data_IF_061649357186
#
_entry.id   IF_061649357186
#
_cell.length_a   1.000
_cell.length_b   1.000
_cell.length_c   1.000
_cell.angle_alpha   90.00
_cell.angle_beta   90.00
_cell.angle_gamma   90.00
#
_symmetry.space_group_name_H-M   'P 1'
#
loop_
_entity.id
_entity.type
_entity.pdbx_description
1 polymer ?
#
# COMPACT_ATOMS: atom_id res chain seq x y z
N UNK A 1 -15.45 -4.50 -2.75
CA UNK A 1 -14.71 -5.23 -1.68
C UNK A 1 -13.44 -4.66 -2.83
N UNK A 2 -12.54 -4.72 -1.41
CA UNK A 2 -11.04 -4.48 -1.89
C UNK A 2 -10.24 -5.99 -2.51
N UNK A 3 -9.32 -5.67 -3.61
CA UNK A 3 -8.76 -6.76 -4.00
C UNK A 3 -8.00 -7.17 -3.56
N UNK A 4 -7.86 -8.81 -3.29
CA UNK A 4 -6.93 -9.59 -2.36
C UNK A 4 -5.96 -10.46 -3.46
N UNK A 5 -4.95 -10.97 -2.60
CA UNK A 5 -3.78 -11.73 -3.51
C UNK A 5 -3.84 -12.53 -2.52
N UNK A 6 -4.12 -14.08 -3.43
CA UNK A 6 -4.20 -15.55 -2.61
C UNK A 6 -2.32 -16.00 -2.37
N UNK A 7 -1.82 -15.89 -1.32
CA UNK A 7 -0.49 -16.72 -1.70
C UNK A 7 -0.56 -18.22 -2.40
N UNK A 8 0.85 -18.15 -2.33
CA UNK A 8 0.47 -19.95 -3.25
C UNK A 8 1.34 -21.14 -2.17
N UNK A 9 0.90 -22.58 -2.66
CA UNK A 9 1.68 -23.60 -1.73
C UNK A 9 3.13 -23.48 -1.69
N UNK A 10 3.79 -23.11 -2.36
CA UNK A 10 5.50 -23.29 -2.07
C UNK A 10 5.65 -21.94 -0.93
N UNK A 11 4.94 -20.83 -0.95
CA UNK A 11 5.37 -19.41 0.41
C UNK A 11 4.78 -20.70 1.62
N UNK A 12 3.10 -20.93 1.33
CA UNK A 12 2.81 -21.83 2.86
C UNK A 12 3.86 -22.95 2.98
N UNK A 13 4.82 -23.10 2.34
CA UNK A 13 5.53 -24.25 3.46
C UNK A 13 6.49 -23.88 3.32
N UNK A 14 7.07 -22.81 2.79
CA UNK A 14 8.31 -21.71 3.50
C UNK A 14 7.64 -21.38 4.98
N UNK A 15 6.76 -20.43 4.79
CA UNK A 15 5.91 -20.28 6.14
C UNK A 15 5.96 -21.00 7.60
N UNK A 16 5.83 -22.52 6.86
CA UNK A 16 5.24 -23.44 7.98
C UNK A 16 6.99 -24.21 8.32
N UNK A 17 7.59 -23.79 7.67
CA UNK A 17 9.00 -24.61 7.83
C UNK A 17 9.57 -23.42 8.82
N UNK A 18 9.51 -22.17 8.58
CA UNK A 18 9.99 -21.27 9.47
C UNK A 18 9.42 -21.33 10.89
N UNK A 19 8.09 -21.59 10.92
CA UNK A 19 7.73 -21.66 12.12
C UNK A 19 7.74 -22.79 13.04
N UNK A 20 8.38 -23.89 12.24
CA UNK A 20 8.73 -25.18 12.91
C UNK A 20 10.21 -24.76 13.74
N UNK A 21 10.77 -23.81 12.34
CA UNK A 21 12.34 -23.66 13.38
C UNK A 21 12.59 -22.11 14.35
N UNK A 22 11.09 -21.61 14.56
CA UNK A 22 10.96 -21.03 15.76
C UNK A 22 10.39 -21.66 16.82
N UNK A 23 9.62 -22.27 16.56
CA UNK A 23 9.25 -23.67 17.42
C UNK A 23 10.44 -24.78 17.92
N UNK A 24 11.45 -24.74 17.68
CA UNK A 24 12.82 -24.91 17.96
C UNK A 24 13.86 -24.64 18.29
N UNK A 25 13.32 -23.15 18.86
CA UNK A 25 14.49 -22.27 19.30
C UNK A 25 15.24 -21.21 18.64
N UNK A 26 15.10 -21.49 17.21
CA UNK A 26 15.93 -20.77 16.52
C UNK A 26 15.65 -19.29 16.19
N UNK A 27 16.35 -18.49 16.60
CA UNK A 27 16.64 -17.19 15.81
C UNK A 27 15.91 -16.26 14.89
N UNK A 28 16.07 -15.33 14.62
CA UNK A 28 15.76 -14.67 13.26
C UNK A 28 13.74 -14.29 13.44
N UNK A 29 14.03 -13.45 12.60
CA UNK A 29 12.47 -12.61 12.09
C UNK A 29 11.92 -11.74 13.35
N UNK A 30 10.49 -11.14 13.39
CA UNK A 30 9.90 -10.36 14.10
C UNK A 30 8.65 -10.93 14.74
N UNK A 31 7.81 -10.35 15.35
CA UNK A 31 6.40 -10.52 15.72
C UNK A 31 5.81 -10.61 14.49
N UNK A 32 5.71 -9.09 13.51
CA UNK A 32 5.55 -9.10 12.29
C UNK A 32 5.52 -10.24 11.08
N UNK A 33 6.85 -10.83 11.39
CA UNK A 33 7.37 -12.01 10.01
C UNK A 33 6.41 -13.40 10.82
N UNK A 34 6.57 -13.43 11.76
CA UNK A 34 5.60 -14.26 12.55
C UNK A 34 4.04 -14.63 12.67
N UNK A 35 3.64 -13.07 12.62
CA UNK A 35 2.05 -13.35 11.90
C UNK A 35 1.73 -13.31 10.26
N UNK A 36 2.75 -12.31 9.65
CA UNK A 36 2.58 -13.33 8.11
C UNK A 36 2.91 -14.53 7.67
N UNK A 37 3.91 -15.52 8.84
CA UNK A 37 4.22 -16.54 8.25
C UNK A 37 2.41 -17.49 8.64
N UNK A 38 2.04 -17.12 9.57
CA UNK A 38 0.43 -17.50 10.02
C UNK A 38 -0.66 -17.52 8.75
N UNK A 39 -0.51 -16.13 8.34
CA UNK A 39 -1.42 -15.92 7.30
C UNK A 39 -1.35 -16.70 5.98
N UNK A 40 0.56 -17.20 5.73
CA UNK A 40 0.88 -17.39 4.48
C UNK A 40 0.44 -18.92 4.64
N UNK A 41 1.06 -19.62 5.65
CA UNK A 41 0.41 -21.05 6.33
C UNK A 41 -0.60 -21.69 5.69
N UNK A 42 -1.80 -20.45 6.31
CA UNK A 42 -3.02 -20.85 5.77
C UNK A 42 -3.58 -20.49 4.40
N UNK A 43 -2.71 -19.69 3.94
CA UNK A 43 -2.79 -19.11 2.43
C UNK A 43 -4.34 -17.77 2.12
N UNK A 44 -4.13 -17.29 3.69
CA UNK A 44 -5.06 -15.86 3.58
C UNK A 44 -4.80 -15.31 2.64
N UNK A 45 -6.09 -14.66 2.29
CA UNK A 45 -5.93 -13.78 1.19
C UNK A 45 -5.64 -12.29 1.32
N UNK A 46 -4.30 -11.46 0.89
CA UNK A 46 -3.89 -10.85 1.43
C UNK A 46 -3.95 -9.67 0.59
N UNK A 47 -3.96 -7.97 1.56
CA UNK A 47 -4.31 -7.24 0.80
C UNK A 47 -3.23 -6.61 -0.22
N UNK A 48 -3.63 -5.31 -1.01
CA UNK A 48 -2.41 -4.72 -1.71
C UNK A 48 -1.02 -4.38 -1.16
N UNK A 49 -1.33 -3.81 -0.16
CA UNK A 49 -0.63 -2.94 1.05
C UNK A 49 0.38 -4.22 1.86
N UNK A 50 -0.41 -5.23 2.19
CA UNK A 50 0.55 -6.49 2.64
C UNK A 50 1.84 -6.82 1.50
N UNK A 51 1.13 -7.21 0.23
CA UNK A 51 1.97 -7.39 -0.80
C UNK A 51 3.04 -7.09 -1.32
N UNK A 52 3.09 -5.08 -0.77
CA UNK A 52 3.87 -4.43 -1.04
C UNK A 52 5.13 -4.19 -0.49
N UNK A 53 4.25 -4.44 1.07
CA UNK A 53 5.51 -4.51 2.20
C UNK A 53 6.33 -5.68 2.54
N UNK A 54 6.09 -6.84 1.93
CA UNK A 54 6.60 -8.36 1.72
C UNK A 54 7.45 -8.20 0.61
N UNK A 55 7.11 -7.26 -0.57
CA UNK A 55 8.37 -6.85 -1.74
C UNK A 55 9.33 -6.25 -1.72
N UNK A 56 8.45 -5.03 -0.13
CA UNK A 56 10.02 -3.98 0.63
C UNK A 56 10.63 -4.76 1.73
N UNK A 57 10.21 -5.78 2.41
CA UNK A 57 11.39 -6.59 3.25
C UNK A 57 12.24 -7.31 1.90
N UNK A 58 11.87 -8.63 1.37
CA UNK A 58 12.36 -8.97 0.48
C UNK A 58 13.43 -8.79 -0.10
N UNK A 59 13.38 -7.15 -0.57
CA UNK A 59 14.33 -6.13 -1.57
C UNK A 59 15.10 -6.00 -0.83
N UNK A 60 15.12 -5.04 0.97
CA UNK A 60 16.16 -5.17 1.72
C UNK A 60 16.80 -6.08 2.44
N UNK A 61 16.07 -7.32 2.52
CA UNK A 61 16.77 -8.82 2.76
C UNK A 61 17.49 -9.90 2.26
N UNK A 62 17.92 -9.03 0.85
CA UNK A 62 18.15 -10.09 -0.14
C UNK A 62 19.56 -10.34 0.29
N UNK A 63 20.72 -9.30 0.45
CA UNK A 63 21.45 -9.27 0.52
C UNK A 63 22.02 -10.13 2.24
N UNK A 64 21.29 -11.18 2.63
CA UNK A 64 21.26 -11.66 3.73
C UNK A 64 21.30 -13.29 3.08
N UNK A 65 20.77 -13.55 1.86
CA UNK A 65 21.16 -14.93 1.07
C UNK A 65 22.55 -14.91 1.17
N UNK A 66 23.33 -14.15 1.08
CA UNK A 66 25.02 -14.20 1.21
C UNK A 66 25.84 -14.52 2.32
N UNK A 67 25.01 -14.51 3.13
CA UNK A 67 25.33 -14.79 4.84
C UNK A 67 25.28 -16.42 4.90
N UNK A 68 26.80 -16.69 5.59
CA UNK A 68 26.82 -18.53 6.05
C UNK A 68 25.52 -18.65 6.92
N UNK A 69 25.65 -19.68 6.48
CA UNK A 69 23.71 -20.58 7.27
C UNK A 69 22.61 -20.26 6.22
N UNK A 70 22.69 -19.55 5.35
CA UNK A 70 21.44 -18.87 4.63
C UNK A 70 21.19 -20.37 4.26
N UNK A 71 22.16 -21.36 3.41
CA UNK A 71 21.77 -22.25 2.79
C UNK A 71 21.64 -23.59 3.69
N UNK A 72 21.12 -24.85 3.11
CA UNK A 72 21.07 -25.91 3.65
C UNK A 72 22.18 -26.18 3.60
N UNK A 73 22.67 -27.39 4.61
CA UNK A 73 24.15 -27.61 4.45
C UNK A 73 25.21 -27.51 5.04
N UNK A 74 24.90 -25.90 5.08
CA UNK A 74 25.92 -24.75 5.81
C UNK A 74 26.05 -24.68 7.11
N UNK A 75 27.28 -24.29 7.66
CA UNK A 75 27.42 -24.24 9.33
C UNK A 75 26.76 -23.43 9.64
N UNK A 76 25.96 -23.25 11.16
CA UNK A 76 24.88 -22.37 11.58
C UNK A 76 23.91 -22.32 11.05
N UNK A 77 23.44 -23.46 9.36
CA UNK A 77 21.93 -23.09 9.10
C UNK A 77 21.02 -23.95 10.20
N UNK A 78 19.49 -23.24 10.09
CA UNK A 78 19.19 -21.84 9.65
C UNK A 78 19.84 -20.71 10.50
N UNK A 79 19.91 -19.55 9.28
CA UNK A 79 20.80 -18.12 9.94
C UNK A 79 19.50 -17.79 10.39
N UNK A 80 19.87 -16.68 11.08
CA UNK A 80 18.45 -15.54 11.43
C UNK A 80 17.84 -14.51 10.32
N UNK A 81 18.91 -14.62 9.11
CA UNK A 81 18.28 -14.04 8.12
C UNK A 81 17.79 -15.43 7.41
N UNK A 82 17.90 -16.27 7.04
CA UNK A 82 17.25 -17.61 6.77
C UNK A 82 15.94 -17.72 7.72
N UNK A 83 15.63 -17.59 8.78
CA UNK A 83 14.23 -17.70 9.49
C UNK A 83 13.44 -16.60 8.60
N UNK A 84 13.93 -15.65 9.05
CA UNK A 84 13.11 -14.49 8.54
C UNK A 84 12.63 -14.62 7.01
N UNK A 85 13.34 -14.83 6.26
CA UNK A 85 13.18 -15.12 4.69
C UNK A 85 12.10 -16.14 4.46
N UNK A 86 12.37 -17.32 5.48
CA UNK A 86 10.89 -17.90 5.21
C UNK A 86 9.77 -18.20 5.86
N UNK A 87 9.82 -16.96 6.87
CA UNK A 87 8.81 -16.27 7.57
C UNK A 87 7.63 -15.57 6.62
N UNK A 88 8.28 -15.14 5.92
CA UNK A 88 7.65 -14.13 4.55
C UNK A 88 7.50 -15.00 3.24
N UNK A 89 7.32 -15.80 3.37
CA UNK A 89 7.04 -16.91 2.30
C UNK A 89 8.58 -17.50 1.37
N UNK A 90 9.55 -17.36 1.99
CA UNK A 90 11.25 -17.95 0.96
C UNK A 90 11.36 -16.66 -0.26
N UNK A 91 12.01 -17.82 -1.17
CA UNK A 91 12.33 -17.38 -2.10
C UNK A 91 10.74 -17.39 -3.29
N UNK A 92 9.38 -18.30 -2.94
CA UNK A 92 8.63 -18.01 -3.78
C UNK A 92 7.78 -16.68 -3.39
N UNK A 93 7.98 -16.50 -2.51
CA UNK A 93 7.64 -15.19 -1.34
C UNK A 93 8.02 -14.03 -2.27
N UNK A 94 9.35 -13.82 -2.23
CA UNK A 94 9.94 -13.08 -2.98
C UNK A 94 9.45 -12.79 -4.42
N UNK A 95 9.46 -13.89 -5.51
CA UNK A 95 9.12 -13.76 -6.88
C UNK A 95 7.65 -13.55 -6.59
N UNK A 96 7.12 -13.93 -5.63
CA UNK A 96 5.50 -13.55 -5.73
C UNK A 96 5.10 -12.57 -5.75
N UNK A 97 5.69 -11.62 -4.88
CA UNK A 97 4.99 -10.27 -4.38
C UNK A 97 5.77 -9.58 -5.45
N UNK A 98 7.17 -9.54 -6.10
CA UNK A 98 7.72 -9.11 -6.96
C UNK A 98 6.85 -8.98 -8.38
N UNK A 99 6.34 -10.20 -8.57
CA UNK A 99 5.20 -10.12 -9.78
C UNK A 99 3.86 -9.04 -9.53
N UNK A 100 3.56 -9.52 -8.06
CA UNK A 100 1.94 -8.75 -7.87
C UNK A 100 2.42 -6.99 -7.45
N UNK A 101 3.54 -6.93 -7.04
CA UNK A 101 3.79 -5.25 -7.09
C UNK A 101 3.49 -5.02 -8.46
N UNK A 102 3.95 -5.46 -9.39
CA UNK A 102 4.36 -4.93 -10.90
C UNK A 102 2.87 -5.13 -11.45
N UNK A 103 2.09 -5.81 -10.91
CA UNK A 103 0.55 -5.86 -10.83
C UNK A 103 0.00 -4.76 -10.65
N UNK A 104 0.00 -4.78 -9.33
CA UNK A 104 -0.58 -3.43 -8.34
C UNK A 104 -0.19 -2.19 -9.12
N UNK A 105 1.19 -1.50 -9.72
CA UNK A 105 1.60 -1.01 -10.13
C UNK A 105 1.10 -0.41 -11.40
N UNK A 106 0.83 -1.51 -12.27
CA UNK A 106 0.63 -1.03 -13.33
C UNK A 106 -1.24 -0.76 -13.71
N UNK A 107 -1.90 -1.59 -12.58
CA UNK A 107 -3.11 -1.11 -12.39
C UNK A 107 -3.32 0.48 -12.28
N UNK A 108 -2.43 0.84 -10.88
CA UNK A 108 -2.77 2.67 -10.47
C UNK A 108 -1.71 3.02 -11.23
N UNK A 109 -1.14 3.03 -12.29
CA UNK A 109 -0.91 3.78 -13.39
C UNK A 109 -1.77 3.77 -14.58
N UNK A 110 -2.69 2.52 -14.79
CA UNK A 110 -3.76 2.86 -15.26
C UNK A 110 -4.96 3.86 -14.69
N UNK A 111 -5.23 3.52 -14.15
CA UNK A 111 -6.07 3.92 -13.03
C UNK A 111 -6.12 5.76 -13.32
N UNK A 112 -4.64 6.34 -13.22
CA UNK A 112 -3.84 7.54 -13.23
C UNK A 112 -4.64 7.83 -14.44
N UNK A 113 -4.07 7.46 -15.59
CA UNK A 113 -3.99 7.58 -16.83
C UNK A 113 -5.84 7.81 -17.15
N UNK A 114 -6.58 6.88 -16.62
CA UNK A 114 -8.40 6.75 -16.50
C UNK A 114 -8.74 8.39 -15.91
N UNK A 115 -7.90 8.79 -14.64
CA UNK A 115 -8.58 9.83 -14.47
C UNK A 115 -8.17 11.24 -14.70
N UNK A 116 -6.77 10.98 -15.78
CA UNK A 116 -6.20 12.36 -16.63
C UNK A 116 -7.26 12.55 -17.83
N UNK A 117 -7.58 11.16 -18.25
CA UNK A 117 -8.18 11.35 -19.33
C UNK A 117 -9.93 11.35 -18.95
N UNK A 118 -10.47 11.46 -17.87
CA UNK A 118 -11.72 12.05 -17.33
C UNK A 118 -11.36 13.56 -17.25
N UNK A 119 -10.33 13.98 -16.58
CA UNK A 119 -9.82 15.20 -15.83
C UNK A 119 -10.25 16.20 -17.12
N UNK A 120 -9.45 15.71 -18.36
CA UNK A 120 -9.35 16.31 -19.64
C UNK A 120 -10.63 17.01 -20.29
N UNK A 121 -11.39 15.41 -19.99
CA UNK A 121 -12.97 15.58 -20.49
C UNK A 121 -13.90 16.78 -19.35
N UNK A 122 -12.98 17.23 -18.35
CA UNK A 122 -13.99 17.78 -17.72
C UNK A 122 -14.96 16.67 -16.31
N UNK A 123 -14.80 15.80 -16.30
CA UNK A 123 -15.18 14.84 -15.52
C UNK A 123 -14.01 14.66 -14.28
N UNK A 124 -14.16 14.82 -13.06
CA UNK A 124 -13.47 14.68 -11.93
C UNK A 124 -13.59 13.44 -11.44
N UNK A 125 -12.61 12.90 -10.83
CA UNK A 125 -12.98 11.13 -10.09
C UNK A 125 -13.08 11.80 -9.01
N UNK A 126 -14.02 10.56 -8.85
CA UNK A 126 -14.49 9.94 -7.35
C UNK A 126 -14.09 10.60 -6.12
N UNK A 127 -14.11 11.79 -5.17
CA UNK A 127 -14.47 11.77 -4.09
C UNK A 127 -15.23 11.32 -2.96
N UNK A 128 -14.22 10.69 -2.27
CA UNK A 128 -14.76 10.62 -0.67
C UNK A 128 -15.38 11.48 -0.22
N UNK A 129 -16.52 11.54 1.07
CA UNK A 129 -16.86 13.10 1.99
C UNK A 129 -15.85 13.22 2.94
N UNK A 130 -14.57 12.01 3.54
CA UNK A 130 -13.62 12.40 3.89
C UNK A 130 -12.89 13.19 3.39
N UNK A 131 -12.30 12.63 2.26
CA UNK A 131 -11.33 13.55 1.29
C UNK A 131 -11.68 14.69 1.22
N UNK A 132 -12.52 15.42 0.95
CA UNK A 132 -13.36 16.64 0.54
C UNK A 132 -13.02 17.30 2.26
N UNK A 133 -13.21 16.47 3.03
CA UNK A 133 -13.25 17.20 4.45
C UNK A 133 -11.95 17.55 4.77
N UNK A 134 -11.00 16.87 4.70
CA UNK A 134 -9.81 16.53 5.04
C UNK A 134 -9.08 18.14 3.89
N UNK A 135 -9.21 17.85 3.07
CA UNK A 135 -8.55 19.03 1.70
C UNK A 135 -9.85 20.25 2.78
N UNK A 136 -10.74 20.54 2.68
CA UNK A 136 -11.71 21.51 3.35
C UNK A 136 -10.65 22.11 4.64
N UNK A 137 -10.50 21.31 5.29
CA UNK A 137 -9.59 21.49 6.58
C UNK A 137 -8.25 22.08 6.61
N UNK A 138 -7.60 21.26 5.74
CA UNK A 138 -6.23 21.57 5.10
C UNK A 138 -6.14 23.20 4.73
N UNK A 139 -7.03 23.37 4.03
CA UNK A 139 -6.95 24.70 3.54
C UNK A 139 -7.41 25.82 3.98
N UNK A 140 -8.45 25.74 4.94
CA UNK A 140 -8.64 26.47 6.26
C UNK A 140 -7.76 26.78 7.27
N UNK A 141 -6.94 25.65 7.70
CA UNK A 141 -6.02 26.01 8.39
C UNK A 141 -4.67 26.58 8.03
N UNK A 142 -4.53 26.97 6.67
CA UNK A 142 -3.60 27.51 5.84
C UNK A 142 -3.95 28.88 5.22
N UNK A 143 -5.49 29.42 5.97
CA UNK A 143 -6.16 30.57 5.49
C UNK A 143 -6.10 30.92 4.06
N UNK A 144 -5.62 29.45 3.25
CA UNK A 144 -5.69 29.55 1.61
C UNK A 144 -7.36 30.23 1.06
N UNK A 145 -7.50 31.43 0.52
CA UNK A 145 -8.49 31.83 0.25
C UNK A 145 -9.20 31.51 -0.99
N UNK A 146 -8.64 31.38 -1.87
CA UNK A 146 -8.37 31.48 -3.48
C UNK A 146 -9.13 29.53 -3.86
N UNK A 147 -7.98 28.70 -3.25
CA UNK A 147 -8.56 27.04 -2.68
C UNK A 147 -9.66 27.11 -2.00
N UNK A 148 -10.17 27.63 -0.90
CA UNK A 148 -11.21 27.39 -0.59
C UNK A 148 -12.57 28.25 -1.18
N UNK A 149 -12.64 28.97 -2.04
CA UNK A 149 -13.07 29.60 -2.74
C UNK A 149 -13.79 28.69 -3.62
N UNK A 150 -12.65 27.70 -4.45
CA UNK A 150 -12.62 27.22 -5.91
C UNK A 150 -13.15 25.93 -5.18
N UNK A 151 -13.33 25.42 -4.10
CA UNK A 151 -14.05 24.45 -3.24
C UNK A 151 -15.94 24.59 -2.67
N UNK A 152 -15.51 25.84 -2.88
CA UNK A 152 -17.20 26.63 -2.84
C UNK A 152 -17.40 26.31 -3.87
N UNK A 153 -16.96 26.43 -5.58
CA UNK A 153 -17.34 26.23 -6.51
C UNK A 153 -17.64 25.16 -6.79
N UNK A 154 -16.70 23.66 -6.52
CA UNK A 154 -16.94 22.56 -6.39
C UNK A 154 -18.12 22.10 -5.72
N UNK A 155 -18.01 22.59 -4.39
CA UNK A 155 -19.46 21.70 -3.49
C UNK A 155 -20.99 22.66 -4.24
N UNK A 156 -20.92 23.77 -4.78
CA UNK A 156 -22.19 24.02 -5.54
C UNK A 156 -22.53 23.25 -6.71
N UNK A 157 -21.82 22.57 -7.51
CA UNK A 157 -21.58 21.89 -8.70
C UNK A 157 -21.46 20.53 -8.31
N UNK A 158 -21.35 20.05 -7.10
CA UNK A 158 -21.09 18.56 -6.78
C UNK A 158 -22.35 17.83 -6.81
N UNK A 159 -22.82 16.49 -7.28
CA UNK A 159 -23.67 15.30 -7.19
C UNK A 159 -23.03 14.49 -6.35
N UNK A 160 -23.81 14.50 -5.30
CA UNK A 160 -23.64 13.35 -3.77
C UNK A 160 -24.42 12.28 -4.48
N UNK A 161 -23.44 11.33 -5.09
CA UNK A 161 -23.95 9.94 -5.08
C UNK A 161 -23.71 9.04 -4.09
N UNK A 162 -24.35 7.89 -3.58
CA UNK A 162 -23.99 7.27 -2.91
C UNK A 162 -23.68 5.50 -3.51
N UNK A 163 -22.66 5.53 -3.35
CA UNK A 163 -22.18 4.34 -3.91
C UNK A 163 -21.55 2.81 -3.08
N UNK A 164 -21.73 2.19 -2.73
CA UNK A 164 -21.32 0.88 -2.44
C UNK A 164 -21.41 1.35 -1.06
N UNK A 165 -21.66 2.02 -0.38
CA UNK A 165 -21.35 2.51 1.51
C UNK A 165 -20.82 3.43 1.35
N UNK A 166 -20.33 4.52 0.36
CA UNK A 166 -19.29 5.79 0.61
C UNK A 166 -20.37 6.51 -0.22
N UNK A 167 -20.09 8.01 0.31
CA UNK A 167 -20.60 9.22 -0.02
C UNK A 167 -19.61 9.61 -0.89
N UNK A 168 -19.88 10.14 -2.18
CA UNK A 168 -18.93 10.08 -2.92
C UNK A 168 -19.41 11.35 -4.11
N UNK A 169 -18.62 12.13 -4.05
CA UNK A 169 -18.63 13.57 -4.94
C UNK A 169 -18.49 13.76 -6.14
N UNK A 170 -19.20 13.90 -7.17
CA UNK A 170 -18.53 14.38 -8.42
C UNK A 170 -19.30 15.66 -9.14
N UNK A 171 -18.11 15.94 -9.83
CA UNK A 171 -18.35 17.46 -10.21
C UNK A 171 -17.82 17.23 -11.68
N UNK A 172 -19.04 18.05 -12.82
CA UNK A 172 -18.09 18.39 -14.07
C UNK A 172 -17.43 19.87 -13.62
N UNK A 173 -15.70 19.77 -14.44
CA UNK A 173 -14.95 20.72 -14.28
C UNK A 173 -15.34 21.54 -15.10
N UNK A 174 -16.30 21.59 -16.33
CA UNK A 174 -16.94 22.61 -17.26
C UNK A 174 -17.58 23.27 -16.44
N UNK A 175 -18.70 23.03 -15.36
CA UNK A 175 -19.56 23.85 -14.81
C UNK A 175 -18.52 24.77 -14.03
N UNK A 176 -17.82 24.37 -13.66
CA UNK A 176 -16.80 25.51 -12.76
C UNK A 176 -16.19 26.70 -13.59
N UNK A 177 -15.78 27.63 -13.25
CA UNK A 177 -15.63 29.14 -13.73
C UNK A 177 -13.82 29.06 -13.45
N UNK A 178 -13.25 29.31 -14.73
CA UNK A 178 -11.78 29.61 -14.17
C UNK A 178 -11.79 31.30 -13.14
N UNK A 179 -10.75 31.33 -12.47
CA UNK A 179 -9.52 30.12 -12.33
C UNK A 179 -9.97 29.17 -11.84
N UNK A 180 -10.65 29.18 -10.92
CA UNK A 180 -11.03 27.83 -9.74
C UNK A 180 -10.84 26.47 -10.64
N UNK A 181 -11.24 25.99 -11.83
CA UNK A 181 -10.84 24.90 -12.41
C UNK A 181 -9.81 24.44 -12.30
N UNK A 182 -8.66 25.15 -12.71
CA UNK A 182 -7.31 24.79 -12.03
C UNK A 182 -7.17 24.96 -11.10
N UNK A 183 -6.98 25.86 -10.34
CA UNK A 183 -7.32 25.25 -9.30
C UNK A 183 -7.44 24.28 -8.86
N UNK A 184 -8.23 23.57 -9.18
CA UNK A 184 -9.33 22.09 -8.86
C UNK A 184 -8.04 21.00 -9.31
N UNK A 185 -8.01 21.02 -10.58
CA UNK A 185 -7.27 20.56 -10.99
C UNK A 185 -6.39 20.04 -10.43
N UNK A 186 -5.22 21.19 -9.87
CA UNK A 186 -4.17 21.39 -9.38
C UNK A 186 -4.10 20.46 -7.94
N UNK A 187 -4.93 20.89 -7.68
CA UNK A 187 -5.36 20.30 -5.96
C UNK A 187 -5.48 18.75 -5.92
N UNK A 188 -6.20 18.08 -6.91
CA UNK A 188 -6.78 16.64 -7.24
C UNK A 188 -5.31 16.29 -7.47
N UNK A 189 -4.73 16.70 -8.62
CA UNK A 189 -3.63 15.92 -8.74
C UNK A 189 -2.67 15.78 -7.88
N UNK A 190 -2.43 16.70 -7.02
CA UNK A 190 -1.15 16.91 -5.71
C UNK A 190 -1.97 16.08 -4.47
N UNK A 191 -3.36 15.32 -4.22
CA UNK A 191 -3.51 14.67 -3.29
C UNK A 191 -3.34 13.63 -3.38
N UNK A 192 -3.75 13.15 -4.97
CA UNK A 192 -3.35 11.71 -5.09
C UNK A 192 -1.72 11.36 -5.28
N UNK A 193 -0.84 12.27 -5.40
CA UNK A 193 0.54 12.00 -4.75
C UNK A 193 0.72 11.57 -3.15
N UNK A 194 -0.36 12.54 -2.60
CA UNK A 194 0.31 12.54 -1.01
C UNK A 194 -0.36 10.93 -0.28
N UNK A 195 -1.60 10.67 -1.02
CA UNK A 195 -1.97 9.53 -0.52
C UNK A 195 -1.02 7.86 -0.59
N UNK A 196 -0.18 8.31 -1.71
CA UNK A 196 0.78 7.33 -2.06
C UNK A 196 2.33 7.11 -0.83
N UNK A 197 2.76 8.06 -0.11
CA UNK A 197 3.26 8.63 0.71
C UNK A 197 3.39 8.65 1.86
N UNK A 198 2.04 8.47 2.70
CA UNK A 198 1.66 8.76 3.81
C UNK A 198 1.22 7.19 4.33
N UNK A 199 1.40 6.03 3.19
CA UNK A 199 1.03 4.67 3.51
C UNK A 199 2.30 4.22 4.27
N UNK A 200 3.19 4.44 3.86
CA UNK A 200 4.84 3.94 3.86
C UNK A 200 5.52 3.78 5.66
N UNK A 201 4.53 4.91 6.28
CA UNK A 201 6.04 5.28 7.49
C UNK A 201 5.52 5.15 8.72
N UNK A 202 4.15 4.49 9.09
CA UNK A 202 4.00 4.56 10.81
C UNK A 202 3.99 3.40 11.85
N UNK A 203 4.75 2.10 11.29
CA UNK A 203 4.87 0.70 11.77
C UNK A 203 6.25 0.51 11.96
N UNK A 204 7.45 0.79 11.50
CA UNK A 204 9.31 0.87 11.79
C UNK A 204 9.70 0.65 13.23
N UNK A 205 9.42 1.82 14.04
CA UNK A 205 9.67 2.35 15.21
C UNK A 205 9.48 1.49 16.72
N UNK A 206 9.69 0.14 16.57
CA UNK A 206 9.87 -0.63 17.27
C UNK A 206 11.59 -1.26 17.50
N UNK A 207 12.24 -0.65 17.61
CA UNK A 207 13.44 -0.83 18.68
C UNK A 207 14.05 -2.05 19.23
N UNK A 208 14.55 -3.12 18.66
CA UNK A 208 15.18 -3.99 19.31
C UNK A 208 15.80 -3.40 20.59
N UNK A 209 15.02 -3.78 21.74
CA UNK A 209 16.13 -3.47 23.02
C UNK A 209 16.73 -5.07 22.99
N UNK A 210 17.81 -5.02 23.54
CA UNK A 210 18.86 -6.59 23.76
C UNK A 210 18.47 -7.28 24.75
N UNK A 211 18.12 -8.38 25.47
CA UNK A 211 18.19 -8.57 26.54
C UNK A 211 18.95 -10.20 26.42
#
# INVERSE_FOLDING_TARGET
>A
MAKTYTPTSGMASAAKRALKWKSEGNAGGTLVGLARANQLKDRDPLTASTVLRMYSFFSRHEVDKQATGFRSGEEGFPSKGRVAWDLWGGDGGYSWSTAKRNQIMRERESKALQLVKLTEKGIVPKMSRMVVAQVLENYANQNISEELEAFGQFMYHAELLRMDHLDVYLVDLHMVEQPYRDILINVFSNFHEMDEDNSVDTEDSYEDTPT
#
